data_IF_955459422456
#
_entry.id   IF_955459422456
#
_cell.length_a   1.000
_cell.length_b   1.000
_cell.length_c   1.000
_cell.angle_alpha   90.00
_cell.angle_beta   90.00
_cell.angle_gamma   90.00
#
_symmetry.space_group_name_H-M   'P 1'
#
loop_
_entity.id
_entity.type
_entity.pdbx_description
1 polymer ?
#
# COMPACT_ATOMS: atom_id res chain seq x y z
N UNK A 1 -8.91 11.22 24.91
CA UNK A 1 -8.45 12.64 24.29
C UNK A 1 -7.01 12.33 23.98
N UNK A 2 -7.42 13.43 22.91
CA UNK A 2 -6.20 13.54 21.86
C UNK A 2 -4.64 13.11 21.87
N UNK A 3 -4.18 12.94 23.29
CA UNK A 3 -2.96 12.14 23.47
C UNK A 3 -3.36 10.71 23.54
N UNK A 4 -4.09 10.05 23.50
CA UNK A 4 -4.66 8.55 23.05
C UNK A 4 -4.80 8.51 21.87
N UNK A 5 -5.16 9.20 20.81
CA UNK A 5 -4.77 9.45 19.51
C UNK A 5 -3.26 9.38 19.18
N UNK A 6 -2.81 10.34 19.35
CA UNK A 6 -1.46 10.55 19.29
C UNK A 6 -0.71 9.83 19.44
N UNK A 7 -0.57 8.67 20.65
CA UNK A 7 0.00 7.73 21.52
C UNK A 7 -0.38 6.13 20.74
N UNK A 8 -1.99 6.62 20.29
CA UNK A 8 -2.31 5.17 18.86
C UNK A 8 -1.55 5.58 17.26
N UNK A 9 -1.15 6.84 17.22
CA UNK A 9 -0.75 7.22 15.82
C UNK A 9 0.83 6.64 16.27
N UNK A 10 1.65 6.78 16.84
CA UNK A 10 2.70 6.42 17.07
C UNK A 10 3.07 4.89 17.04
N UNK A 11 2.11 4.20 17.56
CA UNK A 11 1.83 2.62 17.85
C UNK A 11 1.41 2.38 16.21
N UNK A 12 0.54 2.63 15.70
CA UNK A 12 -0.12 2.87 13.89
C UNK A 12 0.85 3.20 13.22
N UNK A 13 1.93 3.94 13.69
CA UNK A 13 3.24 4.19 12.22
C UNK A 13 3.86 2.84 12.55
N UNK A 14 4.50 2.21 13.61
CA UNK A 14 4.46 0.95 13.44
C UNK A 14 3.60 -0.06 13.40
N UNK A 15 2.07 -0.01 12.98
CA UNK A 15 1.37 -0.86 12.53
C UNK A 15 1.15 -1.04 11.16
N UNK A 16 1.21 0.53 10.07
CA UNK A 16 1.02 0.85 9.07
C UNK A 16 2.51 0.61 8.20
N UNK A 17 3.51 0.85 8.78
CA UNK A 17 5.06 0.58 8.04
C UNK A 17 5.15 -0.90 8.74
N UNK A 18 4.97 -1.64 9.69
CA UNK A 18 4.14 -2.97 9.67
C UNK A 18 3.14 -3.56 9.40
N UNK A 19 2.79 -3.72 7.96
CA UNK A 19 2.26 -4.86 7.56
C UNK A 19 2.68 -5.91 7.78
N UNK A 20 2.72 -6.79 8.68
CA UNK A 20 3.41 -7.81 9.40
C UNK A 20 2.13 -8.83 8.88
N UNK A 21 1.28 -8.36 9.06
CA UNK A 21 -0.66 -8.98 9.05
C UNK A 21 -0.98 -8.47 7.43
N UNK A 22 0.18 -8.99 6.64
CA UNK A 22 -0.55 -8.65 4.89
C UNK A 22 -1.57 -10.32 4.79
N UNK A 23 -2.54 -9.63 3.88
CA UNK A 23 -4.12 -10.73 4.17
C UNK A 23 -3.11 -12.21 3.83
N UNK A 24 -2.07 -12.23 3.06
CA UNK A 24 -0.96 -13.33 3.01
C UNK A 24 -0.25 -13.58 4.02
N UNK A 25 0.59 -12.80 4.58
CA UNK A 25 1.81 -12.60 5.70
C UNK A 25 1.89 -14.28 6.60
N UNK A 26 0.09 -14.77 7.05
CA UNK A 26 -0.16 -15.59 7.91
C UNK A 26 -0.79 -16.99 7.40
N UNK A 27 -0.74 -17.00 6.50
CA UNK A 27 -1.76 -17.84 5.86
C UNK A 27 -2.78 -17.70 5.68
N UNK A 28 -3.13 -16.59 4.86
CA UNK A 28 -4.48 -16.13 4.14
C UNK A 28 -4.74 -16.85 2.69
N UNK A 29 -5.70 -17.19 3.23
CA UNK A 29 -6.66 -18.21 1.84
C UNK A 29 -5.51 -18.49 0.82
N UNK A 30 -4.76 -20.18 0.76
CA UNK A 30 -4.12 -20.47 -0.53
C UNK A 30 -4.74 -20.15 -1.34
N UNK A 31 -3.77 -19.35 -2.85
CA UNK A 31 -4.39 -19.10 -3.63
C UNK A 31 -5.72 -20.45 -3.98
N UNK A 32 -6.63 -19.71 -4.67
CA UNK A 32 -7.77 -20.57 -4.47
C UNK A 32 -6.87 -21.58 -6.09
N UNK A 33 -7.41 -22.87 -5.74
CA UNK A 33 -6.62 -23.71 -6.67
C UNK A 33 -6.94 -23.07 -8.38
N UNK A 34 -8.34 -22.65 -8.27
CA UNK A 34 -9.02 -21.79 -9.44
C UNK A 34 -8.09 -20.86 -10.30
N UNK A 35 -7.09 -20.04 -9.27
CA UNK A 35 -6.43 -19.06 -9.89
C UNK A 35 -4.77 -19.46 -10.32
N UNK A 36 -4.45 -20.67 -10.03
CA UNK A 36 -2.98 -21.05 -10.85
C UNK A 36 -2.55 -20.59 -11.45
N UNK A 37 -3.37 -21.24 -12.48
CA UNK A 37 -3.14 -20.58 -14.32
C UNK A 37 -3.28 -19.16 -14.55
N UNK A 38 -3.54 -18.23 -13.89
CA UNK A 38 -3.57 -16.87 -13.87
C UNK A 38 -2.62 -16.42 -13.35
N UNK A 39 -1.72 -16.98 -12.59
CA UNK A 39 -0.31 -16.60 -11.93
C UNK A 39 0.43 -16.99 -12.53
N UNK A 40 0.57 -18.24 -13.45
CA UNK A 40 1.36 -18.54 -13.74
C UNK A 40 1.58 -17.94 -15.48
N UNK A 41 0.16 -17.14 -15.98
CA UNK A 41 0.55 -16.77 -17.24
C UNK A 41 1.16 -15.46 -16.48
N UNK A 42 0.81 -14.95 -15.58
CA UNK A 42 1.53 -13.27 -15.32
C UNK A 42 3.17 -13.65 -15.12
N UNK A 43 3.05 -14.23 -14.16
CA UNK A 43 4.94 -15.16 -13.81
C UNK A 43 5.40 -15.21 -15.67
N UNK A 44 5.06 -16.11 -16.19
CA UNK A 44 5.62 -16.11 -17.53
C UNK A 44 6.16 -14.80 -18.24
N UNK A 45 4.78 -14.07 -18.55
CA UNK A 45 5.04 -12.17 -19.37
C UNK A 45 6.08 -11.77 -18.45
N UNK A 46 5.71 -12.00 -17.35
CA UNK A 46 7.14 -11.16 -16.17
C UNK A 46 8.51 -11.32 -16.61
N UNK A 47 8.74 -12.88 -17.09
CA UNK A 47 9.72 -13.16 -17.42
C UNK A 47 10.54 -12.58 -19.04
N UNK A 48 9.50 -12.02 -19.47
CA UNK A 48 10.22 -11.45 -20.85
C UNK A 48 10.16 -9.82 -20.62
N UNK A 49 9.86 -9.67 -19.33
CA UNK A 49 9.55 -7.99 -19.20
C UNK A 49 11.21 -7.37 -18.32
N UNK A 50 12.30 -7.48 -18.92
CA UNK A 50 13.48 -7.29 -18.23
C UNK A 50 14.21 -5.85 -17.36
N UNK A 51 12.89 -5.14 -17.37
CA UNK A 51 12.79 -3.34 -16.54
C UNK A 51 11.73 -3.76 -15.41
N UNK A 52 11.42 -4.66 -15.10
CA UNK A 52 10.20 -5.15 -14.22
C UNK A 52 11.40 -6.13 -13.25
N UNK A 53 10.81 -5.82 -11.91
CA UNK A 53 10.90 -6.54 -10.78
C UNK A 53 10.58 -8.12 -11.04
N UNK A 54 11.41 -9.24 -10.65
CA UNK A 54 10.43 -10.59 -10.22
C UNK A 54 10.00 -10.51 -9.25
N UNK A 55 8.49 -10.69 -8.97
CA UNK A 55 8.06 -10.68 -7.93
C UNK A 55 7.65 -12.53 -7.36
N UNK A 56 7.44 -12.05 -6.58
CA UNK A 56 6.87 -13.40 -5.49
C UNK A 56 4.93 -13.80 -6.07
N UNK A 57 4.53 -14.89 -5.95
CA UNK A 57 3.16 -15.56 -6.42
C UNK A 57 2.33 -14.77 -5.91
N UNK A 58 2.40 -14.34 -4.35
CA UNK A 58 2.13 -13.87 -3.54
C UNK A 58 1.37 -12.18 -4.02
N UNK A 59 3.07 -11.65 -4.54
CA UNK A 59 2.66 -10.36 -4.67
C UNK A 59 1.92 -10.21 -6.32
N UNK A 60 2.02 -11.19 -7.03
CA UNK A 60 1.06 -11.08 -8.15
C UNK A 60 -0.17 -11.67 -7.68
N UNK A 61 -0.71 -12.85 -6.95
CA UNK A 61 -1.62 -12.63 -6.78
C UNK A 61 -2.55 -11.30 -5.95
N UNK A 62 -1.95 -10.09 -5.19
CA UNK A 62 -2.49 -9.28 -4.62
C UNK A 62 -2.61 -7.91 -6.04
N UNK A 63 -2.08 -8.40 -7.02
CA UNK A 63 -2.24 -7.42 -8.34
C UNK A 63 -3.70 -7.97 -9.01
N UNK A 64 -3.48 -9.62 -9.35
CA UNK A 64 -4.74 -10.03 -9.63
C UNK A 64 -5.87 -9.62 -8.91
N UNK A 65 -6.31 -9.72 -7.98
CA UNK A 65 -7.12 -9.85 -6.40
C UNK A 65 -7.70 -8.28 -7.26
N UNK A 66 -6.23 -7.40 -7.29
CA UNK A 66 -7.08 -5.69 -7.68
C UNK A 66 -7.43 -5.27 -8.31
N UNK A 67 -7.13 -6.45 -9.66
CA UNK A 67 -7.97 -6.24 -10.89
C UNK A 67 -8.43 -6.87 -11.53
N UNK A 68 -9.63 -7.92 -10.56
CA UNK A 68 -10.52 -8.39 -10.30
C UNK A 68 -9.97 -10.11 -11.39
N UNK A 69 -8.91 -10.27 -10.53
CA UNK A 69 -8.71 -11.34 -11.51
C UNK A 69 -8.62 -11.28 -13.08
N UNK A 70 -8.31 -10.53 -13.58
CA UNK A 70 -8.34 -10.34 -15.12
C UNK A 70 -6.60 -10.03 -15.33
N UNK A 71 -5.80 -10.92 -15.79
CA UNK A 71 -4.73 -11.08 -16.49
C UNK A 71 -4.07 -9.65 -16.85
N UNK A 72 -4.87 -9.25 -17.99
CA UNK A 72 -4.00 -8.19 -18.91
C UNK A 72 -4.68 -6.86 -18.52
N UNK A 73 -5.52 -6.67 -17.31
CA UNK A 73 -5.48 -5.43 -16.33
C UNK A 73 -4.42 -5.70 -15.50
N UNK A 74 -3.85 -6.86 -15.03
CA UNK A 74 -2.97 -7.12 -13.94
C UNK A 74 -1.71 -6.43 -14.44
N UNK A 75 -1.27 -7.28 -15.58
CA UNK A 75 -0.10 -6.66 -16.53
C UNK A 75 0.20 -5.14 -16.66
N UNK A 76 -1.01 -4.45 -16.85
CA UNK A 76 -0.87 -3.26 -17.15
C UNK A 76 -0.69 -2.24 -15.43
N UNK A 77 -1.09 -3.04 -14.43
CA UNK A 77 -1.29 -2.42 -13.17
C UNK A 77 0.53 -2.73 -12.53
N UNK A 78 1.20 -3.74 -12.91
CA UNK A 78 2.11 -4.36 -12.48
C UNK A 78 3.07 -3.20 -13.46
N UNK A 79 3.13 -2.90 -14.35
CA UNK A 79 3.58 -1.94 -15.42
C UNK A 79 3.76 -0.95 -14.68
N UNK A 80 2.64 -0.09 -14.59
CA UNK A 80 2.45 1.18 -13.89
C UNK A 80 2.46 1.38 -12.68
N UNK A 81 2.52 0.56 -12.09
CA UNK A 81 2.85 0.07 -10.34
C UNK A 81 4.37 0.37 -10.11
N UNK A 82 5.34 -0.17 -10.76
CA UNK A 82 7.07 -0.28 -10.80
C UNK A 82 7.16 1.23 -11.67
N UNK A 83 6.55 1.31 -13.11
CA UNK A 83 7.27 2.36 -13.39
C UNK A 83 6.68 4.04 -13.03
N UNK A 84 5.56 3.90 -12.33
CA UNK A 84 5.55 5.23 -11.36
C UNK A 84 6.30 5.36 -10.14
N UNK A 85 7.21 4.26 -9.27
CA UNK A 85 7.91 4.27 -8.12
C UNK A 85 9.23 4.92 -9.15
N UNK A 86 9.82 4.08 -10.26
CA UNK A 86 10.84 4.22 -10.68
C UNK A 86 11.06 5.95 -10.91
N UNK A 87 10.07 6.48 -11.54
CA UNK A 87 10.15 7.43 -12.11
C UNK A 87 10.17 9.06 -10.63
N UNK A 88 9.36 8.32 -9.86
CA UNK A 88 9.30 9.27 -8.67
C UNK A 88 9.86 9.01 -7.26
N UNK A 89 10.88 9.02 -7.63
CA UNK A 89 11.77 8.06 -6.84
C UNK A 89 11.82 9.42 -4.89
N UNK A 90 11.80 10.51 -5.99
CA UNK A 90 10.97 11.36 -4.51
C UNK A 90 9.88 10.92 -3.80
N UNK A 91 9.02 10.12 -3.83
CA UNK A 91 7.75 9.79 -3.17
C UNK A 91 8.12 8.27 -2.37
N UNK A 92 8.65 7.64 -3.17
CA UNK A 92 8.92 6.31 -2.90
C UNK A 92 10.36 5.50 -2.28
N UNK A 93 11.25 6.66 -2.30
CA UNK A 93 12.58 6.19 -2.18
C UNK A 93 13.40 7.29 -0.66
N UNK A 94 14.49 7.34 0.28
CA UNK A 94 14.67 8.13 0.90
C UNK A 94 14.31 8.55 1.78
N UNK A 95 13.58 7.98 2.63
CA UNK A 95 12.55 8.01 3.90
C UNK A 95 12.98 8.10 5.06
N UNK A 96 13.14 9.95 5.06
CA UNK A 96 13.50 10.22 6.60
C UNK A 96 11.78 10.52 7.30
N UNK A 97 11.38 9.51 7.99
CA UNK A 97 10.66 10.23 9.21
C UNK A 97 10.56 11.62 9.54
N UNK A 98 11.40 12.06 10.16
CA UNK A 98 11.83 13.70 10.52
C UNK A 98 11.37 14.38 9.79
N UNK A 99 11.85 14.65 8.30
CA UNK A 99 11.14 15.48 7.67
C UNK A 99 9.58 15.40 7.20
N UNK A 100 9.19 14.48 7.39
CA UNK A 100 7.43 14.58 7.38
C UNK A 100 6.49 15.59 8.59
N UNK A 101 6.05 16.95 8.03
CA UNK A 101 5.13 16.83 9.09
C UNK A 101 3.68 16.47 9.58
N UNK A 102 4.59 15.25 10.57
CA UNK A 102 3.39 14.86 10.99
C UNK A 102 2.36 15.59 11.86
N UNK A 103 2.52 16.78 12.18
CA UNK A 103 1.64 17.69 13.28
C UNK A 103 0.73 18.01 11.94
N UNK A 104 1.39 18.16 10.53
CA UNK A 104 -0.59 19.04 9.53
C UNK A 104 -0.90 17.77 9.27
N UNK A 105 -1.25 16.42 9.66
CA UNK A 105 -2.05 14.94 8.87
C UNK A 105 -2.16 14.49 10.37
N UNK A 106 -3.48 13.95 10.38
CA UNK A 106 -3.81 12.62 11.32
C UNK A 106 -4.44 11.74 11.25
N UNK A 107 -3.70 10.57 10.38
CA UNK A 107 -4.51 9.59 10.08
C UNK A 107 -4.39 8.44 10.98
N UNK A 108 -5.42 7.51 11.74
CA UNK A 108 -5.65 6.44 12.16
C UNK A 108 -6.48 5.56 11.49
N UNK A 109 -5.78 3.77 12.21
CA UNK A 109 -6.68 2.95 11.52
C UNK A 109 -8.27 3.01 12.51
N UNK A 110 -9.47 2.51 11.91
CA UNK A 110 -10.29 2.61 12.93
C UNK A 110 -10.53 0.35 13.08
N UNK A 111 -9.88 0.71 15.16
CA UNK A 111 -10.11 -0.71 15.53
C UNK A 111 -10.60 -2.03 14.68
N UNK A 112 -12.02 -1.58 14.75
CA UNK A 112 -12.74 -2.65 13.83
C UNK A 112 -12.66 -2.70 12.38
N UNK A 113 -13.19 -4.02 11.67
CA UNK A 113 -13.33 -3.82 10.31
C UNK A 113 -14.87 -3.82 10.42
N UNK A 114 -15.10 -3.22 9.14
CA UNK A 114 -16.45 -3.67 8.81
C UNK A 114 -17.00 -4.87 8.51
N UNK A 115 -18.33 -4.81 8.87
CA UNK A 115 -19.09 -5.93 8.54
C UNK A 115 -18.48 -7.41 6.99
N UNK A 116 -18.03 -6.41 6.18
CA UNK A 116 -17.43 -6.95 4.91
C UNK A 116 -16.04 -6.92 5.05
N UNK A 117 -15.38 -6.77 6.17
CA UNK A 117 -14.14 -7.04 6.45
C UNK A 117 -12.92 -5.80 6.31
N UNK A 118 -13.63 -4.74 5.79
CA UNK A 118 -13.28 -3.73 5.25
C UNK A 118 -12.18 -2.84 6.56
N UNK A 119 -10.48 -2.59 6.38
CA UNK A 119 -10.49 -1.84 6.86
C UNK A 119 -10.68 -0.18 6.76
N UNK A 120 -10.78 0.36 7.66
CA UNK A 120 -11.38 1.86 7.64
C UNK A 120 -10.09 2.72 8.26
N UNK A 121 -9.62 3.79 7.39
CA UNK A 121 -8.45 4.43 7.58
C UNK A 121 -9.79 5.88 7.89
N UNK A 122 -9.35 6.50 9.27
CA UNK A 122 -9.90 7.96 9.74
C UNK A 122 -8.10 9.03 8.96
N UNK A 123 -8.47 10.33 8.12
CA UNK A 123 -7.75 11.13 7.75
C UNK A 123 -8.58 12.41 8.41
N UNK A 124 -7.80 13.28 8.85
CA UNK A 124 -7.64 14.87 8.80
C UNK A 124 -6.46 15.23 8.48
N UNK A 125 -6.87 16.55 7.92
CA UNK A 125 -5.82 17.89 8.19
C UNK A 125 -6.39 17.93 9.95
N UNK A 126 -4.71 17.98 10.39
CA UNK A 126 -4.79 19.20 12.29
C UNK A 126 -4.36 20.72 11.57
N UNK A 127 -3.44 20.74 10.60
CA UNK A 127 -3.56 22.41 9.87
C UNK A 127 -4.50 22.26 8.56
N UNK A 128 -5.22 23.90 8.72
CA UNK A 128 -6.41 23.74 7.59
C UNK A 128 -5.79 24.78 6.66
N UNK A 129 -4.80 25.52 6.87
CA UNK A 129 -3.77 26.61 6.58
C UNK A 129 -4.15 26.15 5.08
N UNK A 130 -4.31 26.45 3.69
CA UNK A 130 -3.43 25.95 2.42
C UNK A 130 -2.09 26.47 2.31
N UNK A 131 -1.82 27.51 2.66
CA UNK A 131 -0.52 28.23 2.30
C UNK A 131 0.78 27.06 3.27
N UNK A 132 0.17 26.71 3.90
CA UNK A 132 0.91 25.50 4.75
C UNK A 132 1.25 23.96 4.75
N UNK A 133 0.26 23.67 3.65
CA UNK A 133 0.07 22.59 3.06
C UNK A 133 0.73 21.72 1.92
N UNK A 134 1.84 20.99 2.10
CA UNK A 134 2.91 20.48 1.29
C UNK A 134 2.31 19.30 0.56
N UNK A 135 1.42 19.12 -0.69
CA UNK A 135 1.29 17.88 -1.15
C UNK A 135 1.86 16.59 -1.33
N UNK A 136 3.27 17.26 -1.48
CA UNK A 136 4.06 15.92 -1.83
C UNK A 136 4.53 15.19 -0.32
N UNK A 137 4.53 15.87 0.77
CA UNK A 137 4.79 15.57 1.91
C UNK A 137 3.85 14.46 2.63
N UNK A 138 2.46 15.14 2.13
CA UNK A 138 1.35 14.47 2.41
C UNK A 138 0.67 13.12 1.80
N UNK A 139 1.28 12.74 0.72
CA UNK A 139 1.38 11.43 -0.33
C UNK A 139 2.45 10.63 0.57
N UNK A 140 3.95 11.60 0.67
CA UNK A 140 4.41 10.33 0.98
C UNK A 140 4.29 9.74 2.04
N UNK A 141 3.82 11.01 3.38
CA UNK A 141 2.77 10.23 4.76
C UNK A 141 1.72 9.14 4.47
N UNK A 142 1.29 8.68 3.59
CA UNK A 142 0.09 8.26 2.60
C UNK A 142 0.30 6.87 2.33
N UNK A 143 1.74 6.46 1.56
CA UNK A 143 2.31 5.83 0.89
C UNK A 143 3.18 4.47 1.76
#
# INVERSE_FOLDING_TARGET
TLELILRQQVRCYQCIMQIKEFPFRNGGEPVPKERKEDVAAVRSWLKHQDYLPQISDQYIMLFLHSNYYSVEKTKNTIDSYFTVRAETPELFSSWDYDSIQWKSYQLAPIPRKTPEGYRVLLYRMAETDPSKFNFQDGLRAFF
#
